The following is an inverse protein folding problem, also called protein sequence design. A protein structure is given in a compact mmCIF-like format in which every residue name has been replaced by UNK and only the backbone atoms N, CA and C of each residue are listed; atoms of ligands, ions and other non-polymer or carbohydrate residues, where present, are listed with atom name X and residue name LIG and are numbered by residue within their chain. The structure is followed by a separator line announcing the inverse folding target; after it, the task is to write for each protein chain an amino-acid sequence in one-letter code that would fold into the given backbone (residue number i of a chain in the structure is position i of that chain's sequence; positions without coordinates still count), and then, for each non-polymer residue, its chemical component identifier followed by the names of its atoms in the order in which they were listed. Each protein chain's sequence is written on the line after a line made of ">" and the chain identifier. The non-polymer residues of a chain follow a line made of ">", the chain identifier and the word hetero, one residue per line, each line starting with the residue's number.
data_IF_845757232305
#
_entry.id   IF_845757232305
#
_cell.length_a   1.000
_cell.length_b   1.000
_cell.length_c   1.000
_cell.angle_alpha   90.00
_cell.angle_beta   90.00
_cell.angle_gamma   90.00
#
_symmetry.space_group_name_H-M   'P 1'
#
loop_
_entity.id
_entity.type
_entity.pdbx_description
1 polymer ?
#
# COMPACT_ATOMS: atom_id res chain seq x y z
N UNK A 1 67.57 18.21 21.70
CA UNK A 1 66.66 17.91 22.65
C UNK A 1 66.65 16.19 21.84
N UNK A 2 66.99 15.20 23.50
CA UNK A 2 68.04 13.59 23.19
C UNK A 2 66.59 12.88 22.52
N UNK A 3 67.16 12.31 21.14
CA UNK A 3 66.33 11.61 20.46
C UNK A 3 65.80 10.14 20.99
N UNK A 4 66.41 9.55 22.35
CA UNK A 4 65.96 8.89 23.33
C UNK A 4 64.31 9.57 23.96
N UNK A 5 64.54 10.77 23.91
CA UNK A 5 63.71 11.58 24.97
C UNK A 5 62.45 11.66 23.96
N UNK A 6 62.70 12.02 22.95
CA UNK A 6 61.54 11.77 21.44
C UNK A 6 61.10 10.85 21.30
N UNK A 7 61.64 9.53 21.78
CA UNK A 7 61.35 8.18 21.27
C UNK A 7 60.29 8.05 22.45
N UNK A 8 61.17 8.03 23.94
CA UNK A 8 59.50 7.67 25.23
C UNK A 8 58.50 8.44 24.92
N UNK A 9 58.82 9.99 24.75
CA UNK A 9 57.63 10.63 24.23
C UNK A 9 56.76 10.17 23.41
N UNK A 10 57.37 10.10 21.88
CA UNK A 10 56.39 9.14 20.94
C UNK A 10 55.70 8.01 21.51
N UNK A 11 56.30 6.99 22.29
CA UNK A 11 55.87 6.11 22.48
C UNK A 11 54.94 5.84 23.77
N UNK A 12 54.79 6.90 24.42
CA UNK A 12 53.97 7.37 25.58
C UNK A 12 52.65 7.35 25.35
N UNK A 13 52.97 8.62 23.86
CA UNK A 13 52.00 8.99 23.03
C UNK A 13 50.82 8.00 22.85
N UNK A 14 52.03 6.85 22.02
CA UNK A 14 51.04 5.43 21.12
C UNK A 14 50.51 4.43 22.18
N UNK A 15 51.01 4.53 23.31
CA UNK A 15 50.63 3.50 24.34
C UNK A 15 49.04 4.44 24.87
N UNK A 16 49.09 5.59 25.43
CA UNK A 16 48.03 6.43 25.71
C UNK A 16 47.36 6.65 24.34
N UNK A 17 47.16 6.58 23.50
CA UNK A 17 46.30 6.15 22.55
C UNK A 17 45.64 4.80 22.17
N UNK A 18 46.03 3.67 22.29
CA UNK A 18 45.88 2.08 22.25
C UNK A 18 44.91 2.36 23.94
N UNK A 19 45.32 2.92 25.11
CA UNK A 19 44.60 2.71 26.23
C UNK A 19 43.13 3.53 25.75
N UNK A 20 43.13 4.80 25.26
CA UNK A 20 42.16 6.02 24.70
C UNK A 20 40.81 4.79 23.66
N UNK A 21 41.77 4.43 22.59
CA UNK A 21 40.94 3.33 21.67
C UNK A 21 40.48 1.99 22.60
N UNK A 22 40.76 1.46 23.37
CA UNK A 22 40.67 0.31 24.12
C UNK A 22 39.67 0.52 25.20
N UNK A 23 39.57 1.85 25.91
CA UNK A 23 38.73 2.35 26.48
C UNK A 23 37.62 2.87 25.70
N UNK A 24 37.59 3.46 25.14
CA UNK A 24 36.70 3.51 23.95
C UNK A 24 35.85 2.16 23.42
N UNK A 25 36.48 1.45 23.19
CA UNK A 25 36.27 -0.09 22.75
C UNK A 25 35.06 -0.99 23.68
N UNK A 26 35.96 -0.55 25.06
CA UNK A 26 35.76 -1.43 25.90
C UNK A 26 33.98 -0.84 26.34
N UNK A 27 34.44 0.80 26.62
CA UNK A 27 33.10 1.39 26.87
C UNK A 27 31.51 1.39 25.66
N UNK A 28 32.48 1.42 24.48
CA UNK A 28 30.86 0.70 23.37
C UNK A 28 30.76 -0.33 23.65
N UNK A 29 31.22 -1.60 23.84
CA UNK A 29 30.68 -2.77 24.37
C UNK A 29 30.33 -3.75 25.64
N UNK A 30 30.07 -2.01 26.61
CA UNK A 30 29.95 -2.41 27.89
C UNK A 30 28.68 -1.21 28.18
N UNK A 31 28.54 -0.18 27.33
CA UNK A 31 27.28 0.49 26.83
C UNK A 31 26.06 -0.65 26.88
N UNK A 32 25.54 -0.83 27.38
CA UNK A 32 24.55 -1.89 26.70
C UNK A 32 24.03 -0.58 25.63
N UNK A 33 24.20 -1.63 24.59
CA UNK A 33 23.00 -0.97 23.12
C UNK A 33 21.72 -0.90 23.66
N UNK A 34 21.17 0.46 23.87
CA UNK A 34 19.62 1.14 23.59
C UNK A 34 19.22 -0.31 22.36
N UNK A 35 19.12 -0.98 22.82
CA UNK A 35 18.38 -1.88 21.61
C UNK A 35 16.97 -0.82 22.35
N UNK A 36 16.59 -0.54 21.12
CA UNK A 36 15.10 -0.27 20.70
C UNK A 36 14.45 -1.47 20.91
N UNK A 37 13.89 -1.56 22.20
CA UNK A 37 13.15 -2.83 22.44
C UNK A 37 12.40 -2.94 20.91
N UNK A 38 12.62 -3.87 20.06
CA UNK A 38 11.37 -4.45 19.81
C UNK A 38 11.20 -4.85 20.77
N UNK A 39 9.69 -4.80 21.15
CA UNK A 39 8.96 -5.40 22.39
C UNK A 39 8.82 -6.48 21.98
N UNK A 40 9.60 -7.35 22.70
CA UNK A 40 9.73 -8.98 23.39
C UNK A 40 8.90 -9.13 24.47
N UNK A 41 7.88 -9.49 24.56
CA UNK A 41 6.88 -9.56 24.86
C UNK A 41 7.23 -10.49 25.78
N UNK A 42 8.70 -10.46 26.98
CA UNK A 42 8.51 -11.69 27.67
C UNK A 42 7.73 -11.52 28.58
N UNK A 43 6.22 -12.65 28.48
CA UNK A 43 5.57 -12.82 29.70
C UNK A 43 6.34 -13.40 30.87
N UNK A 44 6.19 -12.00 31.61
CA UNK A 44 5.90 -12.75 32.95
C UNK A 44 4.88 -13.06 33.20
N UNK A 45 4.76 -14.30 33.28
CA UNK A 45 3.84 -14.94 33.88
C UNK A 45 3.54 -14.45 35.61
N UNK A 46 2.81 -13.56 35.43
CA UNK A 46 1.78 -12.96 37.15
C UNK A 46 0.92 -13.10 36.56
N UNK A 47 0.73 -14.42 36.94
CA UNK A 47 -0.26 -15.01 37.90
C UNK A 47 -1.42 -13.88 38.64
N UNK A 48 -1.37 -12.67 37.97
CA UNK A 48 -2.23 -12.01 38.50
C UNK A 48 -3.49 -12.52 37.37
N UNK A 49 -4.53 -12.65 37.97
CA UNK A 49 -6.24 -12.72 37.23
C UNK A 49 -6.52 -11.59 37.05
N UNK A 50 -5.99 -11.65 35.58
CA UNK A 50 -6.48 -10.03 34.59
C UNK A 50 -7.59 -9.39 35.49
N UNK A 51 -7.75 -8.36 36.68
CA UNK A 51 -8.74 -7.78 37.03
C UNK A 51 -9.56 -6.88 36.06
N UNK A 52 -10.95 -8.38 35.93
CA UNK A 52 -11.67 -7.39 34.88
C UNK A 52 -11.79 -5.92 35.08
N UNK A 53 -11.64 -4.85 34.13
CA UNK A 53 -11.65 -3.41 34.51
C UNK A 53 -12.98 -2.82 34.96
N UNK A 54 -13.71 -2.61 35.90
CA UNK A 54 -15.05 -2.33 36.54
C UNK A 54 -15.81 -1.87 35.28
N UNK A 55 -15.21 -0.85 34.90
CA UNK A 55 -15.96 0.15 33.71
C UNK A 55 -15.67 -0.79 32.56
N UNK A 56 -15.06 -1.61 31.76
CA UNK A 56 -15.12 -2.82 30.89
C UNK A 56 -16.64 -3.39 30.64
N UNK A 57 -17.48 -3.26 31.45
CA UNK A 57 -18.51 -3.81 31.59
C UNK A 57 -19.97 -3.80 30.31
N UNK A 58 -20.14 -4.63 30.01
CA UNK A 58 -21.14 -5.21 28.77
C UNK A 58 -22.68 -4.21 28.74
N UNK A 59 -22.97 -3.49 30.07
CA UNK A 59 -23.97 -2.75 30.02
C UNK A 59 -23.53 -1.26 29.49
N UNK A 60 -22.73 -0.96 30.25
CA UNK A 60 -21.82 0.43 29.58
C UNK A 60 -21.74 0.80 28.04
N UNK A 61 -20.76 -0.94 27.22
CA UNK A 61 -20.66 -0.96 25.94
C UNK A 61 -21.67 -0.91 25.27
N UNK A 62 -22.95 -1.50 25.28
CA UNK A 62 -24.06 -1.40 25.15
C UNK A 62 -24.78 0.19 25.40
N UNK A 63 -24.37 0.77 26.42
CA UNK A 63 -25.36 1.81 26.83
C UNK A 63 -24.27 2.87 25.43
N UNK A 64 -23.29 2.80 25.62
CA UNK A 64 -22.00 3.99 24.75
C UNK A 64 -22.93 3.75 23.02
N UNK A 65 -22.96 2.56 22.48
CA UNK A 65 -23.67 2.22 21.41
C UNK A 65 -24.98 2.79 21.40
N UNK A 66 -26.04 2.57 21.76
CA UNK A 66 -27.17 3.35 22.28
C UNK A 66 -27.42 4.75 22.12
N UNK A 67 -26.42 5.13 22.39
CA UNK A 67 -26.27 6.68 22.45
C UNK A 67 -25.63 7.24 21.18
N UNK A 68 -24.87 6.44 20.30
CA UNK A 68 -24.79 6.95 18.83
C UNK A 68 -25.62 6.67 17.85
N UNK A 69 -26.62 5.67 17.94
CA UNK A 69 -26.98 4.89 17.13
C UNK A 69 -28.14 6.40 16.95
N UNK A 70 -28.88 6.68 18.27
CA UNK A 70 -29.81 7.72 18.58
C UNK A 70 -29.26 9.09 18.00
N UNK A 71 -28.12 9.27 17.46
CA UNK A 71 -27.73 10.79 17.38
C UNK A 71 -29.03 11.16 15.99
N UNK A 72 -29.60 12.28 16.14
CA UNK A 72 -30.43 12.48 14.84
C UNK A 72 -29.22 13.29 13.79
N UNK A 73 -29.40 12.68 12.23
CA UNK A 73 -28.52 13.12 11.42
C UNK A 73 -28.60 14.48 10.93
N UNK A 74 -27.68 15.67 11.16
CA UNK A 74 -28.20 16.97 10.71
C UNK A 74 -28.20 16.87 9.06
N UNK A 75 -29.25 17.65 8.44
CA UNK A 75 -29.08 18.41 7.03
C UNK A 75 -29.58 17.19 5.97
N UNK A 76 -30.31 16.14 6.01
CA UNK A 76 -31.34 15.16 5.42
C UNK A 76 -32.84 16.13 5.03
N UNK A 77 -32.81 16.18 3.61
CA UNK A 77 -34.30 16.41 3.45
C UNK A 77 -35.13 15.41 4.07
N UNK A 78 -36.25 16.08 5.15
CA UNK A 78 -37.21 16.01 5.62
C UNK A 78 -38.02 15.19 4.50
N UNK A 79 -38.15 13.91 4.77
CA UNK A 79 -39.46 13.37 4.21
C UNK A 79 -40.55 13.72 3.38
N UNK A 80 -40.54 14.39 2.39
CA UNK A 80 -42.00 15.36 2.20
C UNK A 80 -43.06 13.80 2.42
N UNK A 81 -43.59 13.82 3.23
CA UNK A 81 -44.47 13.17 4.01
C UNK A 81 -45.77 13.83 4.05
N UNK A 82 -47.09 13.29 3.94
CA UNK A 82 -48.64 13.88 3.88
C UNK A 82 -48.14 14.72 5.49
N UNK A 83 -48.99 15.74 5.50
CA UNK A 83 -49.27 16.49 6.57
C UNK A 83 -49.77 15.45 7.51
N UNK A 84 -49.49 14.30 8.68
CA UNK A 84 -50.52 13.84 10.01
C UNK A 84 -49.19 13.27 10.95
N UNK A 85 -48.46 12.71 10.25
CA UNK A 85 -47.03 11.88 10.87
C UNK A 85 -46.14 12.60 11.49
N UNK A 86 -45.72 12.94 12.12
CA UNK A 86 -43.82 13.89 12.66
C UNK A 86 -43.48 12.72 11.93
N UNK A 87 -42.56 13.24 11.12
CA UNK A 87 -41.55 12.30 10.02
C UNK A 87 -40.54 12.23 11.48
N UNK A 88 -40.20 11.16 11.74
CA UNK A 88 -39.23 10.39 12.86
C UNK A 88 -37.78 10.84 12.31
N UNK A 89 -36.66 11.67 12.86
CA UNK A 89 -36.16 12.43 12.46
C UNK A 89 -34.87 11.38 12.38
N UNK A 90 -34.53 11.17 10.97
CA UNK A 90 -33.56 10.11 10.57
C UNK A 90 -32.60 10.17 11.76
N UNK A 91 -31.81 8.87 12.33
CA UNK A 91 -30.91 8.63 13.18
C UNK A 91 -29.39 8.21 12.43
N UNK A 92 -28.47 7.64 13.10
CA UNK A 92 -27.10 7.66 12.97
C UNK A 92 -27.29 6.15 12.34
N UNK A 93 -28.58 5.60 13.49
CA UNK A 93 -28.66 4.07 13.07
C UNK A 93 -29.14 3.43 11.83
N UNK A 94 -30.25 4.00 11.26
CA UNK A 94 -30.93 4.39 9.81
C UNK A 94 -30.16 4.41 8.76
N UNK A 95 -29.10 5.90 8.38
CA UNK A 95 -28.30 5.95 7.80
C UNK A 95 -27.50 5.11 7.47
N UNK A 96 -26.76 4.09 8.25
CA UNK A 96 -25.83 2.94 8.29
C UNK A 96 -26.42 1.53 8.09
N UNK A 97 -27.90 1.62 8.24
CA UNK A 97 -28.47 0.06 7.34
C UNK A 97 -29.10 0.33 6.24
N UNK A 98 -29.05 1.90 6.13
CA UNK A 98 -29.15 1.97 4.07
C UNK A 98 -28.00 1.93 3.35
N UNK A 99 -27.71 0.89 2.74
CA UNK A 99 -26.79 -0.04 1.59
C UNK A 99 -26.24 1.46 1.14
N UNK A 100 -27.11 2.40 0.41
CA UNK A 100 -27.12 3.06 -0.91
C UNK A 100 -25.83 3.96 0.00
N UNK A 101 -26.56 4.76 1.02
CA UNK A 101 -25.42 5.53 2.01
C UNK A 101 -24.02 4.77 2.12
N UNK A 102 -23.82 4.00 2.92
CA UNK A 102 -23.15 2.81 2.63
C UNK A 102 -22.21 3.30 1.79
N UNK A 103 -22.41 2.64 0.49
CA UNK A 103 -22.04 2.34 -0.77
C UNK A 103 -21.79 4.19 -1.52
N UNK A 104 -22.48 5.27 -1.31
CA UNK A 104 -21.63 6.09 -1.92
C UNK A 104 -21.69 7.58 -1.39
N UNK A 105 -22.09 7.60 0.02
CA UNK A 105 -21.45 8.25 0.86
C UNK A 105 -20.12 7.99 1.75
N UNK A 106 -20.30 6.80 2.56
CA UNK A 106 -19.37 6.60 3.00
C UNK A 106 -17.99 5.63 1.65
N UNK A 107 -18.34 5.46 0.98
CA UNK A 107 -17.29 5.01 0.05
C UNK A 107 -16.94 3.57 0.33
N UNK A 108 -17.86 2.46 1.11
CA UNK A 108 -17.63 1.65 1.45
C UNK A 108 -17.93 0.57 0.05
N UNK A 109 -17.38 0.05 -0.21
CA UNK A 109 -17.66 -0.70 -1.34
C UNK A 109 -17.10 -2.27 -1.45
N UNK A 110 -16.56 -2.59 -0.88
CA UNK A 110 -15.59 -4.12 -0.99
C UNK A 110 -16.26 -5.06 0.83
N UNK A 111 -15.63 -3.85 1.82
CA UNK A 111 -16.17 -4.48 3.09
C UNK A 111 -17.48 -4.75 3.54
N UNK A 112 -17.85 -5.70 4.15
CA UNK A 112 -19.37 -6.61 4.80
C UNK A 112 -19.34 -5.92 6.02
N UNK A 113 -20.52 -5.33 6.73
CA UNK A 113 -21.29 -4.87 7.95
C UNK A 113 -20.84 -6.30 8.94
N UNK A 114 -20.22 -6.02 9.80
CA UNK A 114 -19.58 -6.85 10.64
C UNK A 114 -20.40 -6.37 12.29
N UNK A 115 -21.00 -5.05 12.24
CA UNK A 115 -21.58 -4.38 13.32
C UNK A 115 -21.25 -3.35 14.18
N UNK A 116 -22.48 -3.07 15.68
CA UNK A 116 -21.80 -2.45 16.25
C UNK A 116 -20.46 -2.27 17.29
N UNK A 117 -19.88 -2.45 17.36
CA UNK A 117 -18.67 -2.44 18.43
C UNK A 117 -18.05 -1.03 19.37
N UNK A 118 -17.66 -1.32 20.84
CA UNK A 118 -17.85 -0.47 21.52
C UNK A 118 -16.50 -1.11 22.69
N UNK A 119 -15.11 -0.18 22.37
CA UNK A 119 -14.37 -0.73 23.56
C UNK A 119 -13.97 0.84 24.28
N UNK A 120 -13.80 -0.11 25.51
CA UNK A 120 -13.04 1.12 26.52
C UNK A 120 -12.46 2.23 26.08
N UNK A 121 -12.13 3.86 26.00
CA UNK A 121 -11.20 4.64 25.33
C UNK A 121 -9.90 4.63 26.82
N UNK A 122 -9.19 3.73 26.96
CA UNK A 122 -8.06 3.89 27.93
C UNK A 122 -7.27 4.66 27.75
N UNK A 123 -6.60 5.20 26.57
CA UNK A 123 -5.77 6.28 26.44
C UNK A 123 -5.97 7.41 26.78
N UNK A 124 -6.28 8.13 28.12
CA UNK A 124 -6.99 9.26 28.32
C UNK A 124 -7.15 8.79 29.66
N UNK A 125 -5.84 10.03 30.17
CA UNK A 125 -5.99 10.71 31.73
C UNK A 125 -7.39 11.28 32.27
N UNK A 126 -8.25 11.34 31.15
CA UNK A 126 -9.75 11.25 31.80
C UNK A 126 -10.53 10.55 32.44
N UNK A 127 -10.05 9.37 32.83
CA UNK A 127 -11.03 8.49 33.36
C UNK A 127 -12.11 7.02 32.90
N UNK A 128 -12.42 6.55 33.48
CA UNK A 128 -13.78 5.28 32.89
C UNK A 128 -14.37 5.53 32.11
N UNK A 129 -15.03 6.95 31.94
CA UNK A 129 -16.40 7.12 31.27
C UNK A 129 -16.21 7.46 29.91
N UNK A 130 -15.26 6.97 29.10
CA UNK A 130 -14.94 6.89 27.99
C UNK A 130 -15.04 5.89 26.85
N UNK A 131 -15.73 5.87 25.94
CA UNK A 131 -15.33 4.55 25.02
C UNK A 131 -15.48 4.88 23.44
N UNK A 132 -14.74 4.07 22.66
CA UNK A 132 -14.98 4.10 21.78
C UNK A 132 -15.52 3.70 20.77
N UNK A 133 -16.61 3.80 20.48
CA UNK A 133 -17.87 3.18 19.74
C UNK A 133 -17.65 3.43 17.89
N UNK A 134 -17.73 1.77 16.81
CA UNK A 134 -17.36 2.23 16.22
C UNK A 134 -18.52 1.10 15.06
N UNK A 135 -19.24 1.72 14.01
CA UNK A 135 -19.73 0.50 13.32
C UNK A 135 -18.60 -0.47 12.39
N UNK A 136 -18.30 -1.24 12.51
CA UNK A 136 -17.25 -1.91 11.93
C UNK A 136 -17.48 -2.36 10.19
N UNK A 137 -17.03 -2.18 9.35
CA UNK A 137 -17.00 -2.91 8.28
C UNK A 137 -15.57 -3.86 8.00
N UNK A 138 -16.28 -5.77 8.00
CA UNK A 138 -15.30 -5.90 7.82
C UNK A 138 -14.42 -6.37 6.46
N UNK A 139 -13.49 -6.04 5.86
CA UNK A 139 -12.78 -6.00 4.74
C UNK A 139 -11.68 -7.35 4.63
N UNK A 140 -11.32 -7.96 4.73
CA UNK A 140 -10.86 -9.67 4.67
C UNK A 140 -10.26 -9.54 6.51
N UNK A 141 -9.62 -9.30 7.15
CA UNK A 141 -9.16 -9.28 8.04
C UNK A 141 -8.72 -8.23 8.82
N UNK A 142 -9.26 -7.11 8.43
CA UNK A 142 -8.74 -5.73 9.09
C UNK A 142 -10.89 -5.25 9.10
N UNK A 143 -10.62 -4.40 10.18
CA UNK A 143 -12.41 -3.28 10.75
C UNK A 143 -11.88 -2.32 10.67
N UNK A 144 -12.80 -1.85 9.18
CA UNK A 144 -12.74 0.17 9.37
C UNK A 144 -14.40 0.02 9.58
N UNK A 145 -14.16 1.45 9.66
CA UNK A 145 -15.77 2.29 9.19
C UNK A 145 -16.21 3.59 10.57
N UNK A 146 -16.97 4.34 10.49
CA UNK A 146 -17.06 5.12 11.03
C UNK A 146 -17.07 5.00 12.78
N UNK A 147 -16.12 6.16 13.13
CA UNK A 147 -15.64 6.04 14.90
C UNK A 147 -15.97 7.02 15.82
N UNK A 148 -16.78 7.22 16.68
CA UNK A 148 -16.90 7.85 17.99
C UNK A 148 -16.53 7.96 19.19
N UNK A 149 -16.23 9.47 19.78
CA UNK A 149 -15.67 9.16 21.01
C UNK A 149 -17.14 9.45 22.38
N UNK A 150 -17.64 8.54 22.96
CA UNK A 150 -18.27 8.43 23.92
C UNK A 150 -18.29 8.61 25.30
N UNK A 151 -18.46 9.99 25.69
CA UNK A 151 -18.70 10.47 27.23
C UNK A 151 -20.19 10.08 27.84
N UNK A 152 -20.23 8.50 28.31
CA UNK A 152 -21.44 8.47 29.17
C UNK A 152 -22.07 9.51 30.12
N UNK A 153 -20.91 9.61 30.66
CA UNK A 153 -21.76 10.79 31.95
C UNK A 153 -22.27 12.04 31.26
N UNK A 154 -21.44 12.35 30.53
CA UNK A 154 -22.00 13.85 29.92
C UNK A 154 -22.96 13.79 28.73
N UNK A 155 -23.27 12.53 28.04
CA UNK A 155 -23.92 11.95 27.12
C UNK A 155 -23.75 12.60 26.12
N UNK A 156 -22.66 12.90 25.69
CA UNK A 156 -21.90 13.59 24.81
C UNK A 156 -21.28 12.74 23.40
N UNK A 157 -21.67 12.65 22.53
CA UNK A 157 -21.14 11.91 20.94
C UNK A 157 -20.13 12.86 19.98
N UNK A 158 -19.04 12.25 19.77
CA UNK A 158 -18.46 13.58 19.17
C UNK A 158 -17.76 12.57 18.01
N UNK A 159 -17.73 12.43 17.06
CA UNK A 159 -17.17 12.03 15.87
C UNK A 159 -15.30 11.68 16.16
N UNK A 160 -14.81 10.88 15.77
CA UNK A 160 -13.45 10.61 16.20
C UNK A 160 -12.97 10.88 14.14
N UNK A 161 -13.81 10.01 13.63
CA UNK A 161 -13.16 10.24 12.26
C UNK A 161 -13.89 10.97 11.13
N UNK A 162 -13.74 11.05 9.78
CA UNK A 162 -13.80 11.44 8.73
C UNK A 162 -15.56 11.02 8.49
N UNK A 163 -15.74 9.60 8.45
CA UNK A 163 -16.68 8.89 8.15
C UNK A 163 -17.90 8.71 9.26
N UNK A 164 -17.06 8.94 10.60
CA UNK A 164 -18.59 9.54 11.57
C UNK A 164 -19.09 10.68 11.65
N UNK A 165 -18.37 11.79 11.07
CA UNK A 165 -18.63 13.21 10.78
C UNK A 165 -19.28 13.31 8.86
N UNK A 166 -19.80 12.24 8.17
CA UNK A 166 -20.42 11.98 6.95
C UNK A 166 -21.35 11.68 7.91
N UNK A 167 -21.29 10.34 8.78
CA UNK A 167 -22.58 9.92 9.32
C UNK A 167 -23.20 10.56 10.11
N UNK A 168 -22.62 11.10 10.72
CA UNK A 168 -24.02 12.53 11.39
C UNK A 168 -24.25 13.90 10.97
N UNK A 169 -23.84 14.31 9.83
CA UNK A 169 -23.54 15.48 9.28
C UNK A 169 -23.64 15.38 8.02
N UNK A 170 -23.95 14.44 7.50
CA UNK A 170 -23.42 14.24 5.59
C UNK A 170 -23.02 15.32 4.85
N UNK A 171 -23.67 16.81 5.02
CA UNK A 171 -23.06 17.62 4.04
C UNK A 171 -22.13 18.42 4.51
N UNK A 172 -21.79 18.14 5.76
CA UNK A 172 -20.19 19.23 6.30
C UNK A 172 -19.30 18.29 6.08
N UNK A 173 -19.78 16.96 6.16
CA UNK A 173 -18.71 15.28 6.47
C UNK A 173 -17.84 15.32 5.46
N UNK A 174 -18.39 15.30 4.29
CA UNK A 174 -18.19 15.52 2.93
C UNK A 174 -17.30 16.64 2.34
N UNK A 175 -17.45 17.59 3.04
CA UNK A 175 -16.95 18.96 2.83
C UNK A 175 -15.53 18.59 3.63
N UNK A 176 -15.24 17.79 4.17
CA UNK A 176 -13.97 17.73 4.98
C UNK A 176 -12.90 17.90 4.11
N UNK A 177 -11.69 17.94 4.49
CA UNK A 177 -10.19 17.74 3.98
C UNK A 177 -9.57 16.22 3.47
N UNK A 178 -10.40 15.66 4.48
CA UNK A 178 -9.61 14.35 4.86
C UNK A 178 -10.64 13.30 4.43
N UNK A 179 -11.90 13.68 3.47
CA UNK A 179 -13.00 13.04 2.90
C UNK A 179 -12.55 12.43 1.96
N UNK A 180 -12.93 11.10 1.28
CA UNK A 180 -12.43 10.31 0.20
C UNK A 180 -10.74 10.59 -0.38
N UNK A 181 -10.23 10.72 0.92
CA UNK A 181 -8.28 10.93 0.48
C UNK A 181 -8.07 9.24 0.39
N UNK A 182 -8.52 8.16 0.00
CA UNK A 182 -7.74 7.09 -0.25
C UNK A 182 -6.47 6.44 -1.06
N UNK A 183 -6.99 7.14 -2.44
CA UNK A 183 -6.32 7.54 -3.37
C UNK A 183 -4.95 8.29 -3.00
N UNK A 184 -5.00 9.50 -2.60
CA UNK A 184 -4.06 10.29 -2.56
C UNK A 184 -3.75 10.12 -1.36
N UNK A 185 -3.66 8.86 0.11
CA UNK A 185 -3.00 8.84 0.83
C UNK A 185 -2.05 7.34 0.43
N UNK A 186 -2.96 6.21 -0.53
CA UNK A 186 -1.64 5.43 -1.08
C UNK A 186 -1.11 5.98 -2.24
N UNK A 187 -1.17 7.05 -2.91
CA UNK A 187 -0.03 7.75 -3.56
C UNK A 187 0.97 8.35 -2.84
N UNK A 188 0.79 8.80 -1.42
CA UNK A 188 1.72 9.75 -0.86
C UNK A 188 2.39 8.54 -0.16
N UNK A 189 2.21 7.34 0.21
CA UNK A 189 2.75 6.30 1.25
C UNK A 189 3.63 5.61 0.36
N UNK A 190 2.90 5.21 -0.85
CA UNK A 190 3.87 4.35 -2.18
C UNK A 190 4.84 5.57 -2.58
N UNK A 191 4.70 6.83 -3.05
CA UNK A 191 5.79 7.60 -2.90
C UNK A 191 6.86 7.54 -1.85
N UNK A 192 6.74 7.24 -0.54
CA UNK A 192 7.67 7.02 0.29
C UNK A 192 9.14 6.69 -0.18
N UNK A 193 10.13 7.53 0.35
CA UNK A 193 11.55 7.02 -0.37
C UNK A 193 12.43 6.69 0.89
N UNK A 194 13.22 5.08 0.60
CA UNK A 194 14.64 4.95 1.46
C UNK A 194 15.58 5.85 0.85
N UNK A 195 16.73 5.63 1.97
CA UNK A 195 17.83 6.20 1.29
C UNK A 195 18.88 5.62 -0.14
N UNK A 196 18.12 4.20 -0.49
CA UNK A 196 18.36 3.86 -1.86
C UNK A 196 17.86 4.90 -2.67
N UNK A 197 16.64 6.07 -2.56
CA UNK A 197 15.90 6.15 -3.59
C UNK A 197 14.67 5.05 -3.96
N UNK A 198 14.67 4.16 -3.75
CA UNK A 198 13.88 2.80 -4.10
C UNK A 198 12.50 3.45 -3.10
N UNK A 199 11.02 3.56 -3.76
CA UNK A 199 9.92 3.89 -2.60
C UNK A 199 9.42 2.87 -2.62
N UNK A 200 7.81 2.88 -1.73
CA UNK A 200 7.84 1.96 -0.92
C UNK A 200 6.60 0.94 -1.90
N UNK A 201 6.37 1.40 -2.94
CA UNK A 201 5.45 0.52 -4.23
C UNK A 201 6.68 0.12 -4.80
N UNK A 202 7.72 0.15 -5.31
CA UNK A 202 9.07 -0.92 -5.29
C UNK A 202 9.75 -1.65 -4.16
N UNK A 203 9.64 -1.43 -2.81
CA UNK A 203 9.70 -2.11 -1.81
C UNK A 203 8.46 -3.62 -1.51
N UNK A 204 7.43 -2.79 -1.67
CA UNK A 204 6.49 -4.08 -1.60
C UNK A 204 6.89 -5.06 -2.95
N UNK A 205 6.86 -4.68 -4.07
CA UNK A 205 7.72 -5.52 -4.81
C UNK A 205 8.50 -6.14 -5.05
N UNK A 206 9.63 -5.57 -4.28
CA UNK A 206 10.74 -6.48 -4.04
C UNK A 206 10.35 -7.92 -2.88
N UNK A 207 10.01 -7.16 -2.09
CA UNK A 207 9.41 -7.92 -0.74
C UNK A 207 8.56 -9.34 -0.88
N UNK A 208 7.87 -9.24 -2.17
CA UNK A 208 7.04 -10.27 -2.68
C UNK A 208 7.67 -10.93 -3.84
N UNK A 209 8.49 -10.92 -4.45
CA UNK A 209 9.13 -11.11 -5.31
C UNK A 209 10.39 -11.91 -4.77
N UNK A 210 10.92 -12.03 -3.39
CA UNK A 210 11.45 -12.87 -3.14
C UNK A 210 11.45 -13.75 -1.93
N UNK A 211 9.61 -13.52 -2.12
CA UNK A 211 8.90 -14.86 -1.19
C UNK A 211 8.58 -15.84 -2.05
N UNK A 212 8.78 -15.61 -3.63
CA UNK A 212 8.74 -16.59 -4.38
C UNK A 212 8.79 -18.00 -4.18
N UNK A 213 8.46 -18.49 -2.78
CA UNK A 213 7.39 -19.67 -2.95
C UNK A 213 5.97 -19.69 -2.38
N UNK A 214 5.50 -18.78 -3.89
CA UNK A 214 4.46 -18.61 -4.10
C UNK A 214 3.38 -19.71 -4.04
N UNK A 215 2.63 -20.13 -3.03
CA UNK A 215 1.50 -21.26 -3.34
C UNK A 215 0.59 -20.74 -5.09
N UNK A 216 -0.18 -21.37 -4.90
CA UNK A 216 -1.07 -21.29 -6.34
C UNK A 216 -2.50 -20.31 -5.57
N UNK A 217 -2.53 -20.43 -4.40
CA UNK A 217 -3.72 -19.42 -3.23
C UNK A 217 -2.92 -18.26 -2.83
N UNK A 218 -2.01 -17.92 -3.41
CA UNK A 218 -1.79 -16.59 -3.09
C UNK A 218 -1.92 -15.94 -3.76
N UNK A 219 -2.88 -14.30 -3.01
CA UNK A 219 -3.17 -13.52 -3.33
C UNK A 219 -2.74 -12.32 -3.14
N UNK A 220 -2.74 -11.08 -3.92
CA UNK A 220 -2.62 -9.62 -3.37
C UNK A 220 -4.31 -9.29 -3.49
N UNK A 221 -4.64 -8.67 -2.12
CA UNK A 221 -5.86 -8.21 -1.83
C UNK A 221 -5.15 -6.52 -1.95
N UNK A 222 -4.55 -5.47 -1.58
CA UNK A 222 -4.05 -4.60 -1.89
C UNK A 222 -4.34 -3.66 -0.95
N UNK A 223 -4.32 -2.62 -1.07
CA UNK A 223 -4.25 -1.03 0.21
C UNK A 223 -5.88 -0.78 0.45
N UNK A 224 -5.93 -1.12 2.05
CA UNK A 224 -7.93 -0.70 2.68
C UNK A 224 -6.85 0.50 3.40
N UNK A 225 -7.90 1.79 3.46
CA UNK A 225 -7.45 2.97 4.58
C UNK A 225 -8.48 3.49 5.19
N UNK A 226 -8.06 3.61 6.28
CA UNK A 226 -8.98 3.58 7.58
C UNK A 226 -8.67 5.36 7.97
N UNK A 227 -9.88 6.34 8.18
CA UNK A 227 -9.07 7.69 8.54
C UNK A 227 -9.51 7.52 10.19
N UNK A 228 -8.27 7.65 11.17
CA UNK A 228 -8.05 7.83 12.54
C UNK A 228 -8.73 9.09 13.20
N UNK A 229 -7.85 9.45 12.98
CA UNK A 229 -8.30 11.32 13.36
C UNK A 229 -7.31 12.28 12.79
N UNK A 230 -7.60 13.83 12.88
CA UNK A 230 -7.22 14.70 12.41
C UNK A 230 -6.83 14.50 11.02
N UNK A 231 -5.41 14.51 10.74
CA UNK A 231 -4.27 14.27 9.89
C UNK A 231 -3.91 12.94 9.47
N UNK A 232 -4.50 11.86 10.74
CA UNK A 232 -4.06 10.85 10.98
C UNK A 232 -4.81 9.44 10.18
N UNK A 233 -4.04 8.55 9.55
CA UNK A 233 -4.89 7.42 8.43
C UNK A 233 -4.09 6.08 9.41
N UNK A 234 -4.65 4.78 9.39
CA UNK A 234 -3.70 3.60 9.43
C UNK A 234 -4.39 3.47 7.85
N UNK A 235 -3.05 2.26 7.64
CA UNK A 235 -3.17 2.39 6.17
C UNK A 235 -2.51 0.26 5.72
N UNK A 236 -3.48 -0.21 5.24
CA UNK A 236 -2.98 -1.66 5.64
C UNK A 236 -3.33 -2.06 4.28
N UNK A 237 -2.09 -2.51 3.75
CA UNK A 237 -1.72 -3.90 2.76
C UNK A 237 -2.32 -5.11 2.68
N UNK A 238 -2.86 -5.28 1.92
CA UNK A 238 -3.71 -6.74 2.43
C UNK A 238 -3.14 -7.76 1.65
N UNK A 239 -2.90 -9.12 2.19
CA UNK A 239 -2.80 -10.14 0.96
C UNK A 239 -3.49 -11.51 2.07
N UNK A 240 -3.08 -12.87 0.59
CA UNK A 240 -3.65 -14.03 1.27
C UNK A 240 -2.17 -14.54 0.91
N UNK A 241 -2.01 -15.45 2.43
CA UNK A 241 -0.82 -15.94 2.25
C UNK A 241 -1.24 -18.02 2.59
N UNK A 242 -0.86 -18.73 2.00
CA UNK A 242 -1.74 -20.00 2.49
C UNK A 242 -3.05 -20.59 2.41
N UNK A 243 -4.20 -19.40 2.22
CA UNK A 243 -5.20 -19.35 2.16
C UNK A 243 -5.84 -18.11 3.88
N UNK A 244 -5.04 -18.02 4.20
CA UNK A 244 -5.01 -17.17 5.14
C UNK A 244 -4.96 -15.08 5.48
N UNK A 245 -5.56 -14.95 5.49
CA UNK A 245 -5.42 -13.77 5.37
C UNK A 245 -4.71 -12.55 6.23
N UNK A 246 -3.39 -11.97 5.50
CA UNK A 246 -2.50 -11.43 6.45
C UNK A 246 -2.13 -9.83 5.85
N UNK A 247 -1.75 -9.07 6.53
CA UNK A 247 -1.90 -7.68 6.68
C UNK A 247 -0.45 -6.74 6.74
N UNK A 248 -0.11 -5.63 6.49
CA UNK A 248 1.20 -4.99 6.40
C UNK A 248 0.36 -3.78 6.95
N UNK A 249 0.65 -3.36 8.15
CA UNK A 249 -0.07 -1.79 9.12
C UNK A 249 0.64 -0.83 9.22
N UNK A 250 0.50 0.22 8.41
CA UNK A 250 1.19 1.51 8.29
C UNK A 250 0.42 2.59 9.27
N UNK A 251 1.03 3.16 9.87
CA UNK A 251 0.37 4.98 10.36
C UNK A 251 0.96 5.61 9.51
N UNK A 252 -0.07 6.90 8.67
CA UNK A 252 0.34 7.73 7.81
C UNK A 252 -0.31 9.21 8.37
N UNK A 253 0.54 9.93 8.88
CA UNK A 253 0.66 11.95 8.77
C UNK A 253 0.15 12.11 7.60
N UNK A 254 -0.73 12.48 7.03
CA UNK A 254 -1.16 12.97 5.37
C UNK A 254 -0.67 14.23 5.56
N UNK A 255 -0.40 15.37 6.67
CA UNK A 255 0.16 16.68 6.19
C UNK A 255 1.80 16.77 6.25
N UNK A 256 2.23 15.95 7.39
CA UNK A 256 3.59 15.71 7.45
C UNK A 256 4.47 15.07 6.44
N UNK A 257 3.56 14.60 6.15
CA UNK A 257 3.81 12.86 4.44
C UNK A 257 4.82 12.30 5.67
N UNK A 258 4.18 11.59 6.85
CA UNK A 258 5.18 10.64 7.78
C UNK A 258 4.58 9.36 7.61
N UNK A 259 5.72 8.26 7.14
CA UNK A 259 4.79 6.92 7.31
C UNK A 259 5.19 6.04 8.92
N UNK A 260 5.26 5.79 9.35
CA UNK A 260 5.30 4.53 10.17
C UNK A 260 5.03 3.28 10.14
N UNK A 261 5.81 1.92 10.65
CA UNK A 261 5.45 0.68 10.13
C UNK A 261 4.70 0.68 11.45
N UNK A 262 3.77 -0.26 12.07
CA UNK A 262 3.09 -1.09 12.91
C UNK A 262 3.14 -2.27 13.60
N UNK A 263 3.10 -3.08 12.89
CA UNK A 263 3.35 -4.21 13.09
C UNK A 263 4.70 -4.97 11.98
N UNK A 264 5.38 -6.45 12.16
CA UNK A 264 5.86 -7.38 11.95
C UNK A 264 6.24 -6.93 10.41
N UNK A 265 4.86 -7.16 9.68
CA UNK A 265 4.93 -7.63 8.20
C UNK A 265 5.03 -6.01 7.62
N UNK A 266 4.46 -5.46 7.73
CA UNK A 266 4.93 -3.54 7.71
C UNK A 266 6.13 -3.21 7.97
N UNK A 267 7.15 -3.88 9.04
CA UNK A 267 8.48 -3.30 9.57
C UNK A 267 9.58 -4.09 8.39
N UNK A 268 8.83 -5.57 8.17
CA UNK A 268 9.08 -6.50 6.96
C UNK A 268 9.84 -5.54 5.50
N UNK A 269 8.82 -5.02 4.93
CA UNK A 269 8.30 -4.18 3.91
C UNK A 269 9.08 -3.26 3.77
N UNK A 270 9.24 -2.41 4.78
CA UNK A 270 10.21 -0.87 5.05
C UNK A 270 11.85 -1.77 5.41
N UNK A 271 12.47 -2.98 5.54
CA UNK A 271 13.42 -3.52 5.70
C UNK A 271 14.04 -3.66 4.29
N UNK A 272 12.93 -4.12 2.97
CA UNK A 272 13.38 -5.09 2.37
C UNK A 272 13.59 -3.55 1.19
N UNK A 273 13.17 -2.04 1.44
CA UNK A 273 13.44 -1.21 1.15
C UNK A 273 14.58 -0.72 1.92
N UNK A 274 14.67 -0.86 3.11
CA UNK A 274 16.38 -0.60 3.78
C UNK A 274 17.65 -0.81 2.99
N UNK A 275 17.34 -2.01 2.89
CA UNK A 275 18.53 -3.13 2.46
C UNK A 275 18.48 -2.75 0.92
N UNK A 276 17.74 -2.42 0.31
CA UNK A 276 18.03 -2.26 -1.33
C UNK A 276 19.59 -1.34 -1.80
N UNK A 277 20.40 -1.86 -2.03
CA UNK A 277 21.76 -1.09 -2.31
C UNK A 277 21.78 -0.50 -3.54
N UNK A 278 20.72 -0.40 -4.55
CA UNK A 278 20.75 0.22 -5.51
C UNK A 278 20.36 1.85 -5.31
N UNK A 279 20.94 2.52 -6.48
CA UNK A 279 20.47 4.17 -5.75
C UNK A 279 19.57 4.82 -7.43
N UNK A 280 19.69 4.19 -8.29
CA UNK A 280 18.87 4.45 -9.36
C UNK A 280 18.21 3.32 -10.16
N UNK A 281 16.82 3.42 -10.45
CA UNK A 281 16.08 2.51 -10.60
C UNK A 281 16.33 2.15 -12.31
N UNK A 282 16.44 1.53 -13.14
CA UNK A 282 16.49 0.78 -14.66
C UNK A 282 15.68 1.73 -15.31
N UNK A 283 15.87 2.84 -15.99
CA UNK A 283 14.76 2.76 -17.36
C UNK A 283 13.94 1.97 -18.24
N UNK A 284 12.51 1.27 -17.92
CA UNK A 284 11.76 0.76 -19.00
C UNK A 284 10.76 1.94 -19.74
N UNK A 285 11.43 3.01 -19.83
CA UNK A 285 10.48 3.66 -20.86
C UNK A 285 10.60 3.41 -22.59
N UNK A 286 10.18 3.33 -23.26
CA UNK A 286 10.09 3.72 -24.78
C UNK A 286 11.11 4.98 -24.53
N UNK A 287 12.35 4.68 -25.66
CA UNK A 287 12.92 6.14 -26.03
C UNK A 287 12.18 6.88 -26.83
N UNK A 288 11.20 6.50 -27.75
CA UNK A 288 10.06 7.45 -28.14
C UNK A 288 9.11 7.97 -27.50
N UNK A 289 8.76 7.77 -26.17
CA UNK A 289 7.82 8.55 -25.46
C UNK A 289 8.62 9.41 -24.63
N UNK A 290 7.62 10.11 -24.65
CA UNK A 290 7.46 11.75 -23.47
C UNK A 290 7.39 11.33 -22.32
N UNK A 291 7.95 11.09 -21.55
CA UNK A 291 7.03 11.17 -19.78
C UNK A 291 5.96 12.24 -19.37
N UNK A 292 7.16 13.46 -19.56
CA UNK A 292 6.46 15.01 -19.36
C UNK A 292 5.26 15.14 -19.97
N UNK A 293 5.65 14.84 -21.42
CA UNK A 293 4.41 15.05 -22.42
C UNK A 293 3.14 14.19 -22.35
N UNK A 294 3.48 13.08 -21.70
CA UNK A 294 2.67 11.50 -21.53
C UNK A 294 2.41 11.50 -23.46
N UNK A 295 3.08 11.55 -23.86
CA UNK A 295 2.93 11.38 -25.64
C UNK A 295 4.56 10.71 -26.25
N UNK A 296 3.98 9.87 -27.24
CA UNK A 296 4.82 9.47 -28.15
C UNK A 296 5.55 10.57 -29.48
N UNK A 297 7.25 11.10 -29.14
CA UNK A 297 7.70 11.91 -29.98
C UNK A 297 8.39 11.32 -31.05
N UNK A 298 8.47 10.41 -31.17
CA UNK A 298 9.06 9.25 -32.36
C UNK A 298 8.18 8.00 -32.62
N UNK A 299 8.32 7.74 -33.94
CA UNK A 299 8.19 5.98 -34.07
C UNK A 299 6.65 5.87 -34.67
N UNK A 300 6.14 4.96 -34.81
CA UNK A 300 4.98 4.74 -35.01
C UNK A 300 3.95 5.17 -34.73
N UNK A 301 4.02 5.37 -33.15
CA UNK A 301 2.70 5.51 -32.55
C UNK A 301 2.75 7.43 -32.37
N UNK A 302 3.64 8.02 -32.63
CA UNK A 302 3.70 8.98 -33.20
C UNK A 302 2.79 9.95 -34.30
N UNK A 303 3.04 8.77 -35.56
CA UNK A 303 2.36 8.71 -36.83
C UNK A 303 1.45 8.09 -36.97
N UNK A 304 0.68 7.34 -36.01
CA UNK A 304 -0.59 7.06 -35.94
C UNK A 304 -1.03 7.24 -33.88
N UNK A 305 -1.21 8.54 -33.76
CA UNK A 305 -1.33 8.71 -32.15
C UNK A 305 -3.00 7.80 -31.95
N UNK A 306 -3.96 8.10 -32.73
CA UNK A 306 -5.24 7.41 -32.72
C UNK A 306 -5.60 6.13 -33.14
N UNK A 307 -3.95 5.13 -33.01
CA UNK A 307 -4.41 3.64 -33.14
C UNK A 307 -4.47 2.96 -31.62
N UNK A 308 -5.76 2.67 -31.65
CA UNK A 308 -5.87 2.02 -30.00
C UNK A 308 -4.75 1.36 -29.47
N UNK A 309 -4.17 0.77 -30.18
CA UNK A 309 -2.96 -0.20 -29.46
C UNK A 309 -1.91 1.28 -28.78
N UNK A 310 -1.88 2.48 -29.60
CA UNK A 310 -0.94 3.57 -29.16
C UNK A 310 -1.69 4.06 -28.07
N UNK A 311 -3.07 4.59 -28.33
CA UNK A 311 -3.65 4.89 -26.68
C UNK A 311 -3.80 3.87 -25.62
N UNK A 312 -3.65 2.71 -26.08
CA UNK A 312 -3.36 1.68 -24.72
C UNK A 312 -2.07 1.73 -24.04
N UNK A 313 -0.76 2.00 -24.77
CA UNK A 313 0.15 2.31 -24.09
C UNK A 313 0.42 3.01 -23.65
N UNK A 314 -0.47 4.41 -23.91
CA UNK A 314 -0.27 6.37 -23.43
C UNK A 314 -0.91 5.72 -22.01
N UNK A 315 -2.19 5.22 -21.87
CA UNK A 315 -2.59 4.75 -20.34
C UNK A 315 -1.46 3.90 -19.75
N UNK A 316 -0.67 2.88 -19.57
CA UNK A 316 0.06 2.14 -18.93
C UNK A 316 1.08 3.38 -18.44
N UNK A 317 2.16 3.83 -19.42
CA UNK A 317 3.03 4.56 -19.72
C UNK A 317 3.09 6.07 -19.21
N UNK A 318 1.83 6.03 -18.85
CA UNK A 318 1.65 7.59 -18.14
C UNK A 318 1.38 7.70 -16.36
N UNK A 319 0.83 6.56 -16.18
CA UNK A 319 1.19 6.14 -15.12
C UNK A 319 2.52 5.55 -13.98
N UNK A 320 2.91 6.77 -13.69
CA UNK A 320 4.22 7.40 -13.27
C UNK A 320 4.68 6.15 -12.19
N UNK A 321 3.62 5.85 -11.61
CA UNK A 321 3.82 5.33 -9.95
C UNK A 321 3.74 3.57 -10.57
N UNK A 322 3.01 3.24 -11.64
CA UNK A 322 3.39 2.06 -11.74
C UNK A 322 4.47 1.50 -12.55
N UNK A 323 4.83 2.60 -13.04
CA UNK A 323 6.55 2.46 -14.02
C UNK A 323 7.06 2.46 -13.16
N UNK A 324 7.42 3.54 -12.25
CA UNK A 324 8.30 3.62 -11.48
C UNK A 324 8.51 2.44 -10.34
N UNK A 325 7.53 1.81 -9.76
CA UNK A 325 7.79 0.75 -9.38
C UNK A 325 8.12 -0.56 -9.66
N UNK A 326 7.43 -0.98 -11.10
CA UNK A 326 8.29 -2.12 -11.48
C UNK A 326 9.61 -1.56 -12.11
N UNK A 327 10.11 -0.49 -12.39
CA UNK A 327 11.66 -0.16 -12.54
C UNK A 327 12.38 -0.85 -11.46
N UNK A 328 12.03 -0.22 -10.32
CA UNK A 328 12.98 -0.82 -8.83
C UNK A 328 12.88 -2.52 -8.74
N UNK A 329 11.68 -3.29 -9.70
CA UNK A 329 11.95 -4.32 -8.76
C UNK A 329 12.60 -4.96 -10.43
N UNK A 330 12.65 -4.42 -11.37
CA UNK A 330 13.83 -4.64 -12.70
C UNK A 330 14.93 -4.64 -12.12
N UNK A 331 15.53 -3.53 -11.65
CA UNK A 331 16.36 -3.28 -10.87
C UNK A 331 17.23 -3.87 -10.06
N UNK A 332 16.47 -5.14 -9.27
CA UNK A 332 16.97 -6.09 -8.12
C UNK A 332 17.08 -6.78 -8.95
N UNK A 333 16.80 -7.53 -10.29
CA UNK A 333 16.80 -8.15 -11.33
C UNK A 333 18.22 -8.04 -12.40
N UNK A 334 18.43 -6.78 -12.56
CA UNK A 334 19.67 -6.77 -13.29
C UNK A 334 21.02 -6.38 -12.44
N UNK A 335 22.23 -6.81 -13.02
CA UNK A 335 23.39 -6.67 -12.27
C UNK A 335 24.07 -5.19 -12.15
N UNK A 336 23.43 -4.86 -13.80
CA UNK A 336 23.80 -3.62 -13.63
C UNK A 336 22.64 -2.91 -14.64
N UNK A 337 22.71 -1.32 -14.88
CA UNK A 337 21.72 -0.71 -15.27
C UNK A 337 21.91 -0.74 -16.78
N UNK A 338 23.33 -0.86 -17.16
CA UNK A 338 23.43 -0.60 -18.09
C UNK A 338 22.95 -2.40 -19.22
N UNK A 339 22.82 -3.36 -18.38
CA UNK A 339 22.33 -4.28 -19.40
C UNK A 339 20.78 -4.19 -19.79
N UNK A 340 19.95 -3.39 -18.84
CA UNK A 340 18.84 -2.99 -19.77
C UNK A 340 18.88 -2.00 -20.73
N UNK A 341 19.60 -0.89 -21.36
CA UNK A 341 19.80 -0.05 -21.84
C UNK A 341 20.37 -1.24 -23.19
N UNK A 342 21.26 -1.97 -22.88
CA UNK A 342 21.48 -2.85 -24.22
C UNK A 342 20.60 -4.17 -24.31
N UNK A 343 19.45 -4.25 -23.13
CA UNK A 343 18.15 -5.37 -24.04
C UNK A 343 17.21 -4.73 -24.68
N UNK A 344 17.08 -3.06 -24.30
CA UNK A 344 16.24 -1.72 -25.09
C UNK A 344 17.10 -1.63 -26.38
N UNK A 345 18.09 -1.72 -26.58
CA UNK A 345 18.56 -1.10 -28.16
C UNK A 345 18.56 -2.88 -29.11
N UNK A 346 18.98 -3.35 -28.02
CA UNK A 346 18.45 -4.80 -29.10
C UNK A 346 17.48 -5.28 -29.35
N UNK A 347 15.93 -4.25 -28.60
CA UNK A 347 15.06 -4.84 -28.48
C UNK A 347 14.26 -5.93 -27.86
N UNK A 348 15.42 -6.45 -27.07
CA UNK A 348 15.32 -7.71 -25.91
C UNK A 348 14.02 -6.89 -24.82
N UNK A 349 13.80 -6.04 -24.71
CA UNK A 349 13.41 -5.56 -23.18
C UNK A 349 12.41 -4.09 -24.41
N UNK A 350 11.34 -4.59 -24.06
CA UNK A 350 10.16 -3.34 -24.97
C UNK A 350 8.48 -4.29 -24.10
N UNK A 351 7.70 -2.90 -24.53
CA UNK A 351 6.52 -3.04 -24.57
C UNK A 351 5.55 -3.46 -25.78
N UNK A 352 4.96 -4.60 -25.98
CA UNK A 352 3.99 -4.69 -26.81
C UNK A 352 2.83 -4.86 -27.11
N UNK A 353 1.78 -3.93 -27.63
CA UNK A 353 0.72 -4.03 -27.54
C UNK A 353 0.01 -5.20 -28.49
N UNK A 354 -1.06 -5.49 -28.07
CA UNK A 354 -1.94 -6.80 -28.71
C UNK A 354 -3.27 -6.60 -28.53
N UNK A 355 -4.40 -7.11 -29.57
CA UNK A 355 -5.45 -6.46 -29.91
C UNK A 355 -6.08 -7.77 -29.22
N UNK A 356 -7.02 -7.75 -28.16
CA UNK A 356 -7.84 -8.54 -27.73
C UNK A 356 -9.24 -8.66 -28.02
N UNK A 357 -9.91 -7.65 -27.93
CA UNK A 357 -11.11 -7.61 -28.28
C UNK A 357 -11.63 -6.00 -29.21
N UNK A 358 -12.57 -5.85 -29.20
CA UNK A 358 -12.76 -4.17 -30.21
C UNK A 358 -12.36 -3.33 -29.29
N UNK A 359 -12.37 -3.27 -28.03
CA UNK A 359 -12.12 -2.25 -26.88
C UNK A 359 -11.07 -2.43 -26.50
N UNK A 360 -10.34 -3.70 -26.23
CA UNK A 360 -9.65 -4.07 -25.14
C UNK A 360 -8.32 -4.39 -26.08
N UNK A 361 -7.24 -3.85 -25.32
CA UNK A 361 -5.96 -3.88 -26.09
C UNK A 361 -5.12 -4.47 -24.82
N UNK A 362 -4.37 -5.65 -24.73
CA UNK A 362 -3.50 -6.61 -23.85
C UNK A 362 -1.96 -5.78 -24.11
N UNK A 363 -0.99 -4.92 -23.18
CA UNK A 363 -0.19 -4.54 -23.05
C UNK A 363 1.13 -5.76 -22.47
N UNK A 364 1.89 -6.22 -22.99
CA UNK A 364 2.90 -7.01 -22.48
C UNK A 364 3.88 -6.15 -22.31
N UNK A 365 4.97 -6.09 -21.39
CA UNK A 365 6.41 -5.72 -20.90
C UNK A 365 7.33 -7.12 -21.21
N UNK A 366 7.56 -7.47 -22.23
CA UNK A 366 8.61 -8.71 -22.38
C UNK A 366 10.42 -7.64 -22.13
N UNK A 367 10.86 -8.54 -21.33
CA UNK A 367 12.33 -8.75 -21.06
C UNK A 367 13.30 -9.60 -20.42
N UNK A 368 14.36 -9.89 -21.52
CA UNK A 368 15.38 -10.85 -21.37
C UNK A 368 16.77 -10.11 -21.23
N UNK A 369 17.36 -10.38 -20.31
CA UNK A 369 18.37 -10.13 -20.24
C UNK A 369 19.75 -10.37 -20.86
N UNK A 370 19.31 -11.70 -20.65
CA UNK A 370 20.55 -13.02 -21.16
C UNK A 370 20.76 -12.82 -22.83
N UNK A 371 19.85 -12.50 -22.96
CA UNK A 371 19.92 -12.34 -24.91
C UNK A 371 21.05 -11.47 -25.63
N UNK A 372 21.69 -11.47 -25.94
CA UNK A 372 22.72 -10.77 -26.92
C UNK A 372 22.75 -10.60 -28.37
N UNK A 373 21.36 -11.16 -28.84
CA UNK A 373 21.35 -10.85 -29.78
C UNK A 373 19.95 -10.01 -30.36
N UNK A 374 19.75 -9.14 -31.45
CA UNK A 374 18.79 -8.39 -31.72
C UNK A 374 17.51 -8.81 -32.41
N UNK A 375 16.57 -8.79 -31.31
CA UNK A 375 15.35 -9.50 -31.54
C UNK A 375 14.78 -9.50 -32.87
N UNK A 376 14.33 -10.91 -33.85
CA UNK A 376 13.23 -10.96 -34.90
C UNK A 376 12.14 -11.04 -34.60
N UNK A 377 11.58 -10.40 -35.25
CA UNK A 377 9.36 -10.09 -35.39
C UNK A 377 9.27 -11.14 -35.98
N UNK A 378 10.46 -11.79 -37.01
CA UNK A 378 9.67 -13.03 -37.90
C UNK A 378 9.81 -14.35 -37.39
N UNK A 379 10.50 -14.52 -36.14
CA UNK A 379 11.09 -15.90 -36.17
C UNK A 379 11.48 -15.64 -34.62
N UNK A 380 9.90 -15.99 -33.25
CA UNK A 380 9.89 -16.09 -32.67
C UNK A 380 9.84 -16.95 -31.45
N UNK A 381 11.49 -17.56 -31.43
CA UNK A 381 11.79 -18.98 -30.76
C UNK A 381 10.85 -19.55 -29.57
N UNK A 382 10.53 -20.13 -29.56
CA UNK A 382 9.63 -20.45 -28.42
C UNK A 382 9.72 -20.45 -26.81
N UNK A 383 11.35 -20.20 -26.87
CA UNK A 383 11.89 -19.90 -25.64
C UNK A 383 11.29 -18.60 -24.96
N UNK A 384 10.61 -17.75 -26.26
CA UNK A 384 9.92 -16.19 -26.20
C UNK A 384 8.81 -15.88 -26.04
N UNK A 385 7.42 -17.01 -26.08
CA UNK A 385 6.60 -16.60 -25.91
C UNK A 385 6.01 -16.12 -24.51
N UNK A 386 5.66 -14.79 -24.17
CA UNK A 386 5.49 -14.45 -22.93
C UNK A 386 3.66 -15.54 -23.09
N UNK A 387 3.73 -16.29 -21.61
CA UNK A 387 2.85 -17.15 -20.88
C UNK A 387 1.33 -16.29 -21.30
N UNK A 388 1.43 -14.98 -21.41
CA UNK A 388 0.27 -13.95 -21.66
C UNK A 388 0.22 -13.57 -23.21
N UNK A 389 0.84 -14.12 -24.27
CA UNK A 389 0.59 -13.37 -25.84
C UNK A 389 -0.91 -14.28 -25.81
N UNK A 390 -1.58 -13.18 -27.33
CA UNK A 390 -2.44 -13.58 -27.18
C UNK A 390 -2.23 -14.33 -28.80
N UNK A 391 -1.38 -14.47 -28.60
CA UNK A 391 -0.78 -15.43 -30.21
C UNK A 391 0.34 -16.69 -29.91
N UNK A 392 -0.11 -17.05 -28.62
CA UNK A 392 0.70 -18.29 -28.20
C UNK A 392 -1.07 -19.19 -28.86
N UNK A 393 -0.41 -19.99 -29.81
CA UNK A 393 -1.82 -20.38 -30.44
C UNK A 393 -2.65 -21.70 -29.54
N UNK A 394 -4.05 -22.16 -30.19
CA UNK A 394 -4.59 -22.64 -29.10
C UNK A 394 -4.45 -24.16 -30.03
N UNK A 395 -3.52 -24.58 -30.56
CA UNK A 395 -2.65 -25.70 -30.43
C UNK A 395 -1.95 -26.21 -29.20
N UNK A 396 -1.95 -27.26 -28.75
CA UNK A 396 -1.36 -27.94 -27.68
C UNK A 396 -1.09 -26.99 -26.99
N UNK A 397 -2.13 -27.20 -25.42
CA UNK A 397 -1.48 -26.75 -24.25
C UNK A 397 -0.83 -28.26 -24.09
N UNK A 398 0.67 -27.75 -24.37
CA UNK A 398 1.75 -28.44 -24.10
C UNK A 398 2.19 -27.70 -22.46
N UNK A 399 2.44 -28.53 -21.30
CA UNK A 399 2.73 -27.37 -20.00
C UNK A 399 4.39 -27.12 -20.38
N UNK A 400 5.10 -26.92 -21.81
CA UNK A 400 6.39 -26.49 -21.94
C UNK A 400 6.75 -25.36 -22.88
N UNK A 401 5.49 -24.58 -23.26
CA UNK A 401 5.52 -23.66 -24.42
C UNK A 401 6.17 -22.45 -23.62
N UNK A 402 6.32 -22.48 -22.55
CA UNK A 402 6.57 -20.97 -21.65
C UNK A 402 7.72 -20.92 -20.40
N UNK A 403 9.49 -21.59 -21.56
CA UNK A 403 10.41 -21.43 -20.70
C UNK A 403 11.43 -19.87 -21.06
N UNK A 404 11.53 -19.38 -19.98
CA UNK A 404 12.55 -18.11 -19.81
C UNK A 404 12.59 -16.39 -20.34
N UNK A 405 11.48 -16.58 -20.87
CA UNK A 405 10.77 -15.28 -21.37
C UNK A 405 10.04 -14.62 -19.65
N UNK A 406 10.65 -13.80 -19.07
CA UNK A 406 10.60 -12.70 -17.93
C UNK A 406 9.03 -11.75 -18.73
N UNK A 407 8.16 -11.53 -18.35
CA UNK A 407 6.69 -10.57 -18.94
C UNK A 407 5.84 -10.55 -18.05
N UNK A 408 4.94 -9.23 -18.10
CA UNK A 408 4.06 -8.68 -17.53
C UNK A 408 3.13 -8.10 -18.55
N UNK A 409 1.55 -8.23 -17.89
CA UNK A 409 0.78 -8.18 -18.87
C UNK A 409 -0.44 -7.51 -17.96
N UNK A 410 -0.80 -6.15 -18.79
CA UNK A 410 -2.18 -5.72 -18.44
C UNK A 410 -3.01 -5.70 -19.77
N UNK A 411 -4.47 -5.29 -19.38
CA UNK A 411 -5.29 -5.08 -20.51
C UNK A 411 -5.92 -4.21 -19.88
N UNK A 412 -5.82 -3.06 -21.24
CA UNK A 412 -6.50 -1.93 -21.23
C UNK A 412 -7.56 -1.43 -21.62
N UNK A 413 -8.55 -1.12 -21.16
CA UNK A 413 -9.98 -0.52 -21.99
C UNK A 413 -9.68 0.60 -22.94
N UNK A 414 -9.47 1.10 -23.84
CA UNK A 414 -9.06 1.98 -24.71
C UNK A 414 -10.07 3.16 -24.45
N UNK A 415 -11.69 3.29 -24.11
CA UNK A 415 -12.29 4.18 -23.91
C UNK A 415 -11.54 4.63 -22.82
N UNK A 416 -12.13 3.73 -22.09
CA UNK A 416 -12.27 4.22 -19.96
C UNK A 416 -10.18 4.33 -19.78
N UNK A 417 -9.42 4.10 -20.46
CA UNK A 417 -8.30 3.87 -19.72
C UNK A 417 -7.87 2.86 -18.71
N UNK A 418 -9.10 2.11 -18.14
CA UNK A 418 -8.97 1.10 -17.39
C UNK A 418 -7.84 0.16 -17.50
N UNK A 419 -7.14 -0.36 -16.48
CA UNK A 419 -6.14 -1.22 -17.01
C UNK A 419 -6.24 -2.11 -15.83
N UNK A 420 -6.70 -3.61 -16.55
CA UNK A 420 -6.64 -4.33 -15.70
C UNK A 420 -5.34 -5.42 -15.47
N UNK A 421 -4.51 -5.80 -14.63
CA UNK A 421 -3.75 -6.95 -14.71
C UNK A 421 -3.84 -8.07 -14.71
N UNK A 422 -2.91 -8.77 -15.78
CA UNK A 422 -3.50 -9.83 -16.30
C UNK A 422 -2.25 -11.22 -15.63
N UNK A 423 -1.69 -10.78 -14.32
CA UNK A 423 -0.65 -11.97 -13.95
C UNK A 423 -0.26 -11.31 -12.28
N UNK A 424 0.36 -12.43 -11.35
CA UNK A 424 0.75 -11.67 -10.22
C UNK A 424 1.44 -10.68 -10.42
N UNK A 425 2.74 -10.41 -10.85
CA UNK A 425 3.23 -9.30 -10.56
C UNK A 425 3.29 -8.33 -11.44
N UNK A 426 1.86 -7.73 -12.03
CA UNK A 426 1.23 -6.81 -12.99
C UNK A 426 0.24 -6.64 -11.75
N UNK A 427 -0.32 -7.67 -11.15
CA UNK A 427 -1.47 -7.42 -10.23
C UNK A 427 -0.89 -7.10 -8.93
N UNK A 428 0.42 -6.84 -8.38
CA UNK A 428 0.97 -6.57 -7.00
C UNK A 428 1.60 -5.55 -7.81
N UNK A 429 2.20 -5.18 -8.77
CA UNK A 429 1.95 -3.83 -9.30
C UNK A 429 0.96 -2.48 -9.51
N UNK A 430 0.21 -3.01 -9.86
CA UNK A 430 -0.92 -2.34 -9.62
C UNK A 430 -1.84 -1.99 -8.47
N UNK A 431 -1.78 -2.89 -7.62
CA UNK A 431 -2.61 -2.77 -5.78
C UNK A 431 -1.82 -2.38 -5.08
N UNK A 432 -0.30 -2.48 -5.18
CA UNK A 432 0.62 -1.31 -4.66
C UNK A 432 0.31 0.43 -4.70
N UNK A 433 -0.29 0.75 -5.72
CA UNK A 433 -0.46 1.79 -5.82
C UNK A 433 -2.03 2.14 -6.49
N UNK A 434 -3.11 1.65 -5.59
CA UNK A 434 -3.88 1.95 -5.64
C UNK A 434 -5.04 1.15 -4.51
N UNK A 435 -6.06 1.84 -4.21
CA UNK A 435 -6.74 1.51 -3.02
C UNK A 435 -7.88 0.35 -3.60
N UNK A 436 -8.71 -0.59 -2.71
CA UNK A 436 -9.46 -1.39 -2.81
C UNK A 436 -11.07 -1.55 -3.07
N UNK A 437 -11.26 0.13 -2.72
CA UNK A 437 -12.71 1.05 -2.86
C UNK A 437 -13.80 0.26 -2.26
#
# INVERSE_FOLDING_TARGET
>A
MDTRLILQITLGVLLALILVVGGLITYELTRDASTQVVERVVEKETDEKEKENPWASEANRKAAIKLVKRQTVEGMPEEEGDEEEAAEATTVADILDDAKFVKEKLKITSAKPSGWEATWWGETKYGPQYYLVRYAFEDANIRIGPAWLVDLKGQKVVPKNVLAKVAQTPKKGVESDYYDKAQQVVAAITNHRFESGVNLGGALLLYFKERAESSDEDTILGWTIDHDRGNKFDAYFQWVEEGSPTYAEFKFDYDRKALRAINLQAADIMRAGEEFDQKNPVDIMPQEFDSKKKRFVDGACKKMPRHPGCRSLVHVLSNDALIESLEWMLTAQAKTREEFEVCKSKGNCRFMPQKKDKSVYRILYVYNLEKKDKFDRRHVEEEWACKHSLKAGDEEKSDDWASKGNCMAWDIDVKSGEITPVDQTSTLAYRAIHPRS
#
